data_IF_382453179721
#
_entry.id   IF_382453179721
#
_cell.length_a   1.000
_cell.length_b   1.000
_cell.length_c   1.000
_cell.angle_alpha   90.00
_cell.angle_beta   90.00
_cell.angle_gamma   90.00
#
_symmetry.space_group_name_H-M   'P 1'
#
loop_
_entity.id
_entity.type
_entity.pdbx_description
1 polymer ?
#
# COMPACT_ATOMS: atom_id res chain seq x y z
N UNK A 1 3.09 -10.18 -10.86
CA UNK A 1 1.90 -8.89 -11.02
C UNK A 1 0.37 -9.50 -10.15
N UNK A 2 0.29 -8.59 -9.34
CA UNK A 2 -1.38 -8.70 -8.54
C UNK A 2 -2.38 -8.47 -9.46
N UNK A 3 -2.66 -9.30 -10.50
CA UNK A 3 -3.75 -8.89 -11.76
C UNK A 3 -4.64 -8.94 -10.76
N UNK A 4 -5.37 -9.44 -9.53
CA UNK A 4 -6.67 -9.33 -8.87
C UNK A 4 -6.92 -7.96 -8.20
N UNK A 5 -5.97 -7.29 -7.29
CA UNK A 5 -5.71 -5.89 -6.79
C UNK A 5 -5.43 -4.97 -7.99
N UNK A 6 -4.93 -5.06 -9.18
CA UNK A 6 -5.01 -4.07 -9.91
C UNK A 6 -6.23 -4.07 -10.91
N UNK A 7 -7.31 -5.49 -11.22
CA UNK A 7 -8.73 -5.16 -11.27
C UNK A 7 -10.07 -4.60 -10.35
N UNK A 8 -9.47 -4.70 -8.96
CA UNK A 8 -10.13 -4.05 -8.46
C UNK A 8 -9.89 -2.40 -8.48
N UNK A 9 -9.09 -1.78 -8.70
CA UNK A 9 -8.44 -0.46 -8.65
C UNK A 9 -9.21 0.07 -9.83
N UNK A 10 -8.64 -0.75 -11.58
CA UNK A 10 -9.22 -0.20 -12.55
C UNK A 10 -10.89 -0.37 -12.04
N UNK A 11 -11.42 -1.23 -11.56
CA UNK A 11 -12.90 -0.85 -11.38
C UNK A 11 -13.50 0.48 -10.84
N UNK A 12 -12.94 0.93 -9.75
CA UNK A 12 -12.95 2.20 -9.35
C UNK A 12 -12.90 3.28 -10.30
N UNK A 13 -12.00 3.07 -11.11
CA UNK A 13 -11.88 4.58 -12.11
C UNK A 13 -12.59 4.17 -13.40
N UNK A 14 -12.72 2.86 -13.22
CA UNK A 14 -14.20 2.81 -15.12
C UNK A 14 -15.27 2.94 -14.02
N UNK A 15 -15.42 3.30 -13.18
CA UNK A 15 -16.87 3.66 -12.66
C UNK A 15 -16.97 4.65 -12.19
N UNK A 16 -15.80 5.59 -11.94
CA UNK A 16 -16.21 6.77 -11.98
C UNK A 16 -15.75 7.77 -13.21
N UNK A 17 -14.89 7.18 -13.97
CA UNK A 17 -15.01 7.36 -15.57
C UNK A 17 -17.09 7.59 -15.98
N UNK A 18 -16.80 6.18 -15.77
CA UNK A 18 -18.72 5.95 -16.56
C UNK A 18 -19.55 7.25 -15.52
N UNK A 19 -19.27 7.13 -14.68
CA UNK A 19 -20.00 8.35 -14.14
C UNK A 19 -20.19 9.57 -14.81
N UNK A 20 -18.77 10.16 -15.14
CA UNK A 20 -18.60 11.22 -15.42
C UNK A 20 -18.49 11.79 -17.59
N UNK A 21 -18.73 10.46 -18.04
CA UNK A 21 -18.95 10.66 -19.13
C UNK A 21 -20.34 10.25 -19.49
N UNK A 22 -21.48 10.01 -18.37
CA UNK A 22 -23.06 10.18 -18.21
C UNK A 22 -23.36 8.27 -19.10
N UNK A 23 -22.53 7.43 -18.68
CA UNK A 23 -22.71 5.62 -18.62
C UNK A 23 -23.61 5.09 -17.64
N UNK A 24 -24.61 5.17 -17.12
CA UNK A 24 -24.64 4.09 -16.07
C UNK A 24 -25.31 3.16 -15.73
N UNK A 25 -25.33 2.68 -17.18
CA UNK A 25 -25.45 0.85 -17.28
C UNK A 25 -24.30 0.41 -16.89
N UNK A 26 -23.31 1.00 -16.99
CA UNK A 26 -21.45 -0.02 -16.22
C UNK A 26 -22.03 0.17 -14.99
N UNK A 27 -22.15 0.79 -14.11
CA UNK A 27 -21.99 1.23 -12.91
C UNK A 27 -23.16 0.32 -12.23
N UNK A 28 -24.33 0.53 -12.83
CA UNK A 28 -25.09 -0.16 -12.41
C UNK A 28 -25.08 -2.33 -12.63
N UNK A 29 -23.95 -2.06 -13.94
CA UNK A 29 -23.48 -3.61 -13.88
C UNK A 29 -22.71 -4.12 -12.66
N UNK A 30 -21.47 -3.02 -12.64
CA UNK A 30 -20.45 -3.00 -11.14
C UNK A 30 -21.11 -3.53 -9.72
N UNK A 31 -22.37 -2.50 -9.62
CA UNK A 31 -23.28 -2.34 -8.20
C UNK A 31 -23.82 -3.51 -7.92
N UNK A 32 -24.70 -4.69 -8.89
CA UNK A 32 -24.87 -5.86 -9.65
C UNK A 32 -23.86 -6.46 -8.75
N UNK A 33 -22.96 -6.67 -9.58
CA UNK A 33 -22.09 -8.19 -9.56
C UNK A 33 -20.84 -7.62 -8.47
N UNK A 34 -20.89 -6.74 -7.37
CA UNK A 34 -19.87 -6.46 -6.53
C UNK A 34 -18.80 -7.38 -5.42
N UNK A 35 -20.19 -7.96 -5.22
CA UNK A 35 -20.20 -9.51 -4.49
C UNK A 35 -19.16 -10.28 -5.25
N UNK A 36 -19.42 -10.61 -6.54
CA UNK A 36 -18.95 -11.45 -6.86
C UNK A 36 -17.53 -11.25 -7.61
N UNK A 37 -17.22 -9.67 -7.37
CA UNK A 37 -15.87 -9.24 -8.12
C UNK A 37 -14.85 -9.02 -7.18
N UNK A 38 -15.39 -9.14 -5.20
CA UNK A 38 -14.63 -9.50 -4.11
C UNK A 38 -14.72 -10.48 -3.92
N UNK A 39 -15.34 -11.71 -3.91
CA UNK A 39 -15.24 -13.36 -4.23
C UNK A 39 -14.09 -13.69 -5.02
N UNK A 40 -13.76 -13.53 -6.12
CA UNK A 40 -13.33 -13.26 -6.97
C UNK A 40 -11.54 -13.16 -6.95
N UNK A 41 -11.30 -11.72 -5.95
CA UNK A 41 -10.11 -10.90 -6.00
C UNK A 41 -9.85 -11.28 -4.61
N UNK A 42 -10.84 -11.44 -3.71
CA UNK A 42 -10.57 -12.08 -1.89
C UNK A 42 -11.18 -13.36 -1.91
N UNK A 43 -11.27 -14.34 -2.16
CA UNK A 43 -12.20 -15.37 -2.16
C UNK A 43 -12.48 -15.88 -0.78
N UNK A 44 -13.29 -16.65 -0.43
CA UNK A 44 -13.38 -17.22 0.85
C UNK A 44 -12.29 -18.30 1.73
N UNK A 45 -11.25 -19.01 1.12
CA UNK A 45 -10.63 -20.25 1.13
C UNK A 45 -9.25 -19.56 1.29
N UNK A 46 -9.18 -18.25 1.47
CA UNK A 46 -7.97 -17.71 2.61
C UNK A 46 -6.91 -17.12 1.36
N UNK A 47 -7.01 -17.95 0.40
CA UNK A 47 -6.02 -17.43 -0.92
C UNK A 47 -5.97 -16.20 -1.43
N UNK A 48 -6.85 -15.27 -0.96
CA UNK A 48 -6.86 -13.64 -1.34
C UNK A 48 -6.79 -12.99 0.03
N UNK A 49 -5.73 -13.53 0.91
CA UNK A 49 -6.28 -12.48 2.05
C UNK A 49 -4.76 -11.39 2.01
N UNK A 50 -4.32 -11.39 1.33
CA UNK A 50 -3.36 -10.33 0.86
C UNK A 50 -3.52 -9.70 -0.22
N UNK A 51 -5.13 -9.40 0.08
CA UNK A 51 -5.56 -8.66 -1.24
C UNK A 51 -6.51 -8.27 -0.35
N UNK A 52 -6.69 -8.25 0.96
CA UNK A 52 -8.41 -7.55 1.27
C UNK A 52 -8.10 -6.14 1.85
N UNK A 53 -6.86 -5.73 1.88
CA UNK A 53 -6.04 -4.23 2.57
C UNK A 53 -6.65 -3.59 1.13
N UNK A 54 -6.84 -4.14 -0.17
CA UNK A 54 -6.72 -3.05 -1.33
C UNK A 54 -8.05 -3.86 -1.63
N UNK A 55 -9.06 -4.64 -1.88
CA UNK A 55 -10.33 -4.20 -1.52
C UNK A 55 -10.50 -3.97 -1.01
N UNK A 56 -10.66 -3.30 0.47
CA UNK A 56 -11.28 -2.48 1.68
C UNK A 56 -10.88 -1.16 0.97
N UNK A 57 -9.59 -0.63 0.39
CA UNK A 57 -9.18 0.48 0.22
C UNK A 57 -10.28 0.88 -1.11
N UNK A 58 -10.26 0.05 -2.26
CA UNK A 58 -11.46 0.12 -3.41
C UNK A 58 -12.89 0.48 -2.85
N UNK A 59 -13.24 -0.07 -2.12
CA UNK A 59 -15.20 -0.20 -1.25
C UNK A 59 -14.87 1.26 -0.78
N UNK A 60 -14.29 1.79 -0.17
CA UNK A 60 -14.18 2.77 0.45
C UNK A 60 -13.97 4.03 -0.39
N UNK A 61 -13.09 3.63 -1.69
CA UNK A 61 -13.08 5.02 -3.01
C UNK A 61 -14.84 4.72 -3.37
N UNK A 62 -14.82 3.59 -3.64
CA UNK A 62 -16.37 3.78 -4.07
C UNK A 62 -17.34 4.22 -3.64
N UNK A 63 -17.53 4.13 -2.14
CA UNK A 63 -18.47 5.13 -1.24
C UNK A 63 -18.33 6.26 -1.25
N UNK A 64 -17.36 6.94 -1.16
CA UNK A 64 -16.96 8.03 -0.65
C UNK A 64 -17.29 9.08 -2.43
N UNK A 65 -17.35 8.19 -3.45
CA UNK A 65 -18.07 8.81 -4.88
C UNK A 65 -18.98 8.35 -5.07
N UNK A 66 -20.41 8.08 -4.06
CA UNK A 66 -21.38 7.16 -3.87
C UNK A 66 -22.10 6.50 -4.65
N UNK A 67 -21.12 5.90 -5.74
CA UNK A 67 -21.14 5.12 -6.91
C UNK A 67 -21.62 3.72 -5.39
N UNK A 68 -21.28 2.96 -4.43
CA UNK A 68 -21.56 1.90 -3.03
C UNK A 68 -22.53 2.41 -2.22
N UNK A 69 -23.59 2.19 -1.73
CA UNK A 69 -24.15 2.74 -0.24
C UNK A 69 -22.76 2.31 0.66
N UNK A 70 -23.20 3.08 2.02
CA UNK A 70 -22.18 2.70 3.07
C UNK A 70 -23.06 1.46 4.39
N UNK A 71 -23.90 0.99 3.43
CA UNK A 71 -24.80 -0.46 3.84
C UNK A 71 -24.09 -1.64 3.32
N UNK A 72 -24.12 -1.33 2.36
CA UNK A 72 -23.61 -2.65 1.01
C UNK A 72 -21.98 -2.57 1.69
N UNK A 73 -21.24 -1.28 1.89
CA UNK A 73 -19.92 -1.50 2.07
C UNK A 73 -19.99 -1.98 3.51
N UNK A 74 -20.19 -2.04 4.10
CA UNK A 74 -20.70 -2.46 5.66
C UNK A 74 -20.70 -3.47 5.85
N UNK A 75 -21.06 -4.02 4.96
CA UNK A 75 -21.80 -6.03 4.62
C UNK A 75 -20.79 -6.55 4.30
N UNK A 76 -20.36 -6.11 3.28
CA UNK A 76 -19.00 -6.70 2.63
C UNK A 76 -17.71 -6.77 3.36
N UNK A 77 -17.54 -5.55 4.22
CA UNK A 77 -16.25 -5.82 5.17
C UNK A 77 -16.79 -6.32 6.48
N UNK A 78 -17.57 -6.71 6.81
CA UNK A 78 -18.34 -7.32 7.43
C UNK A 78 -17.61 -9.14 6.95
N UNK A 79 -17.40 -9.41 6.05
CA UNK A 79 -17.77 -10.83 4.92
C UNK A 79 -15.70 -10.70 5.09
N UNK A 80 -15.29 -9.39 5.46
CA UNK A 80 -14.21 -9.80 5.19
C UNK A 80 -13.18 -9.87 6.44
N UNK A 81 -13.52 -9.38 6.75
CA UNK A 81 -13.41 -9.54 8.52
C UNK A 81 -12.92 -11.08 9.01
N UNK A 82 -13.86 -12.01 8.78
CA UNK A 82 -13.59 -13.24 8.70
C UNK A 82 -12.87 -14.19 7.65
N UNK A 83 -12.39 -13.32 6.85
CA UNK A 83 -11.55 -13.48 5.68
C UNK A 83 -10.12 -13.25 6.62
N UNK A 84 -9.58 -12.17 6.72
CA UNK A 84 -8.59 -11.57 7.30
C UNK A 84 -7.59 -12.60 8.89
N UNK A 85 -8.32 -13.05 9.25
CA UNK A 85 -7.96 -14.26 10.39
C UNK A 85 -7.73 -15.79 9.60
N UNK A 86 -7.62 -15.99 8.65
CA UNK A 86 -6.72 -17.09 8.09
C UNK A 86 -5.34 -17.38 7.97
N UNK A 87 -4.80 -18.30 8.55
CA UNK A 87 -4.04 -18.58 8.57
C UNK A 87 -2.90 -18.62 7.79
N UNK A 88 -2.79 -18.85 6.13
CA UNK A 88 -2.69 -18.27 5.23
C UNK A 88 -1.55 -16.53 5.14
N UNK A 89 -2.18 -15.99 6.14
CA UNK A 89 -1.17 -14.77 6.56
C UNK A 89 -0.15 -15.07 7.30
N UNK A 90 -0.36 -15.67 8.42
CA UNK A 90 0.69 -15.99 9.60
C UNK A 90 1.88 -16.79 9.11
N UNK A 91 1.82 -17.58 7.74
CA UNK A 91 3.03 -17.94 7.55
C UNK A 91 4.23 -16.75 6.41
N UNK A 92 3.36 -15.50 6.37
CA UNK A 92 4.20 -14.78 6.04
C UNK A 92 4.47 -13.30 7.07
N UNK A 93 4.39 -13.07 8.44
CA UNK A 93 4.29 -12.88 9.26
C UNK A 93 6.18 -13.28 10.36
N UNK A 94 6.06 -14.88 9.93
CA UNK A 94 6.58 -15.52 10.82
C UNK A 94 8.58 -15.31 10.64
N UNK A 95 8.36 -14.44 9.84
CA UNK A 95 10.29 -14.17 9.52
C UNK A 95 10.59 -13.09 9.70
N UNK A 96 9.75 -12.13 11.07
CA UNK A 96 10.96 -11.05 12.19
C UNK A 96 11.44 -11.97 12.87
N UNK A 97 12.19 -12.71 12.88
CA UNK A 97 13.04 -13.14 13.98
C UNK A 97 12.91 -14.28 15.05
N UNK A 98 13.08 -15.45 15.20
CA UNK A 98 13.79 -16.11 16.44
C UNK A 98 14.22 -17.36 15.51
N UNK A 99 15.55 -17.83 15.74
CA UNK A 99 16.57 -18.62 15.31
C UNK A 99 16.23 -19.66 16.82
N UNK A 100 15.53 -20.98 16.63
CA UNK A 100 15.66 -21.60 17.61
C UNK A 100 15.39 -23.21 16.65
N UNK A 101 16.21 -23.35 16.65
CA UNK A 101 16.89 -24.95 16.76
C UNK A 101 16.06 -26.04 17.80
N UNK A 102 15.11 -26.70 17.08
CA UNK A 102 14.46 -27.64 17.75
C UNK A 102 13.27 -28.52 16.88
N UNK A 103 13.58 -29.54 16.32
CA UNK A 103 12.67 -30.29 15.64
C UNK A 103 11.67 -30.72 16.17
N UNK A 104 10.55 -30.99 15.85
CA UNK A 104 9.12 -31.80 15.31
C UNK A 104 8.73 -32.16 14.40
N UNK A 105 8.54 -33.42 13.63
CA UNK A 105 7.36 -33.58 12.30
C UNK A 105 6.09 -33.92 12.34
N UNK A 106 5.40 -33.18 12.63
CA UNK A 106 3.94 -33.48 11.58
C UNK A 106 3.08 -32.28 11.50
N UNK A 107 2.43 -31.89 10.74
CA UNK A 107 1.94 -32.92 9.70
C UNK A 107 1.24 -32.74 8.43
N UNK A 108 1.43 -33.21 7.19
CA UNK A 108 1.01 -33.23 5.82
C UNK A 108 -0.71 -32.74 5.89
N UNK A 109 -1.00 -31.48 5.79
CA UNK A 109 -1.69 -30.48 5.03
C UNK A 109 -1.18 -29.62 4.17
N UNK A 110 -1.65 -29.76 2.65
CA UNK A 110 -1.03 -29.69 1.65
C UNK A 110 -0.92 -28.25 2.00
N UNK A 111 0.30 -27.64 1.70
CA UNK A 111 0.61 -26.70 1.45
C UNK A 111 -0.06 -25.98 0.30
N UNK A 112 -0.42 -25.41 -0.28
CA UNK A 112 -0.38 -24.63 -1.61
C UNK A 112 0.51 -24.22 -1.44
N UNK A 113 1.90 -24.34 -1.56
CA UNK A 113 2.98 -23.49 -1.41
C UNK A 113 3.14 -22.71 -2.82
N UNK A 114 2.46 -21.46 -2.54
CA UNK A 114 2.60 -19.92 -3.25
C UNK A 114 3.79 -20.03 -4.50
N UNK A 115 3.89 -20.25 -5.39
CA UNK A 115 5.21 -20.67 -6.22
C UNK A 115 6.53 -19.84 -5.72
N UNK A 116 7.40 -20.03 -5.14
CA UNK A 116 8.91 -18.98 -4.73
C UNK A 116 8.79 -17.75 -6.04
N UNK A 117 8.98 -17.59 -7.27
CA UNK A 117 9.11 -16.84 -8.27
C UNK A 117 7.48 -15.58 -8.38
N UNK A 118 6.27 -16.29 -7.96
CA UNK A 118 5.11 -15.31 -7.22
C UNK A 118 5.20 -14.41 -6.36
N UNK A 119 5.86 -14.70 -5.62
CA UNK A 119 6.24 -14.26 -4.04
C UNK A 119 7.25 -13.39 -4.27
N UNK A 120 8.19 -13.62 -5.12
CA UNK A 120 9.64 -12.66 -5.13
C UNK A 120 8.74 -11.65 -6.48
N UNK A 121 8.06 -12.06 -7.18
CA UNK A 121 7.75 -11.00 -8.03
C UNK A 121 6.64 -10.14 -7.39
N UNK A 122 5.87 -10.53 -6.06
CA UNK A 122 5.42 -9.65 -5.48
C UNK A 122 6.15 -8.55 -4.65
N UNK A 123 7.38 -8.90 -3.88
CA UNK A 123 7.63 -8.25 -3.06
C UNK A 123 8.53 -7.23 -4.02
N UNK A 124 9.06 -7.36 -5.35
CA UNK A 124 9.81 -6.67 -6.31
C UNK A 124 8.00 -5.51 -6.71
N UNK A 125 7.31 -5.95 -6.68
CA UNK A 125 5.83 -4.23 -7.06
C UNK A 125 5.77 -3.96 -6.06
N UNK A 126 5.94 -4.54 -4.78
CA UNK A 126 5.37 -3.74 -3.45
C UNK A 126 6.58 -2.76 -2.94
N UNK A 127 8.07 -2.96 -3.37
CA UNK A 127 9.15 -2.31 -3.61
C UNK A 127 8.80 -1.00 -4.53
N UNK A 128 9.06 -1.54 -5.52
CA UNK A 128 8.41 -0.23 -7.07
C UNK A 128 7.74 0.34 -6.85
N UNK A 129 6.16 -0.05 -6.10
CA UNK A 129 5.60 0.65 -5.66
C UNK A 129 5.62 1.70 -4.27
N UNK A 130 6.49 1.21 -3.51
CA UNK A 130 6.85 2.22 -2.10
C UNK A 130 8.05 3.39 -2.69
N UNK A 131 8.74 2.61 -3.66
CA UNK A 131 9.85 3.33 -4.29
C UNK A 131 9.14 4.59 -5.26
N UNK A 132 8.43 4.51 -5.95
CA UNK A 132 7.65 5.23 -7.12
C UNK A 132 7.11 6.64 -5.82
N UNK A 133 6.11 6.40 -4.42
CA UNK A 133 5.25 6.98 -3.69
C UNK A 133 6.47 7.82 -2.95
N UNK A 134 8.00 7.33 -3.03
CA UNK A 134 9.01 8.18 -2.22
C UNK A 134 9.02 9.36 -3.32
N UNK A 135 9.70 8.65 -4.99
CA UNK A 135 10.22 9.52 -5.78
C UNK A 135 9.25 10.90 -6.06
N UNK A 136 8.01 11.04 -5.79
CA UNK A 136 7.29 12.23 -6.07
C UNK A 136 7.36 13.05 -4.43
N UNK A 137 8.31 12.28 -3.24
CA UNK A 137 8.20 13.41 -1.92
C UNK A 137 8.60 14.48 -1.81
N UNK A 138 9.80 14.31 -2.48
CA UNK A 138 10.36 15.89 -2.56
C UNK A 138 10.15 16.68 -3.42
N UNK A 139 9.13 16.74 -4.91
CA UNK A 139 9.00 17.47 -5.34
C UNK A 139 8.03 18.53 -5.13
N UNK A 140 8.80 19.76 -5.51
CA UNK A 140 8.39 21.00 -5.04
C UNK A 140 7.59 21.31 -6.44
N UNK A 141 6.40 22.21 -6.11
CA UNK A 141 5.66 22.61 -7.18
C UNK A 141 6.02 23.95 -8.03
N UNK A 142 7.40 24.57 -7.89
CA UNK A 142 8.28 25.58 -8.40
C UNK A 142 7.23 26.66 -8.18
N UNK A 143 6.18 27.02 -7.57
CA UNK A 143 5.64 28.20 -6.47
C UNK A 143 6.58 28.96 -5.27
N UNK A 144 7.41 29.61 -5.69
CA UNK A 144 8.09 30.61 -3.50
C UNK A 144 7.14 30.96 -2.58
N UNK A 145 6.01 30.97 -3.05
CA UNK A 145 5.11 31.23 -1.70
C UNK A 145 4.69 30.20 -1.23
N UNK A 146 4.17 29.09 -2.25
CA UNK A 146 3.80 28.00 -1.89
C UNK A 146 5.04 26.55 -1.05
N UNK A 147 6.23 27.06 -1.43
CA UNK A 147 7.41 26.55 -1.18
C UNK A 147 7.68 27.46 0.33
N UNK A 148 7.44 28.26 0.82
CA UNK A 148 7.94 28.99 1.48
C UNK A 148 6.88 28.52 3.22
N UNK A 149 5.73 28.68 2.35
CA UNK A 149 4.46 28.51 3.88
C UNK A 149 4.86 26.95 3.94
N UNK A 150 5.29 26.40 2.68
CA UNK A 150 5.15 24.48 3.53
C UNK A 150 6.66 24.47 4.32
N UNK A 151 7.61 25.08 4.16
CA UNK A 151 8.44 25.16 4.60
C UNK A 151 8.57 25.73 6.26
N UNK A 152 7.62 26.86 6.55
CA UNK A 152 7.72 27.10 7.73
C UNK A 152 6.63 26.50 8.53
N UNK A 153 6.03 25.48 7.69
CA UNK A 153 4.69 24.90 8.43
C UNK A 153 5.55 23.62 9.05
N UNK A 154 6.28 23.21 8.34
CA UNK A 154 7.10 21.51 8.40
C UNK A 154 8.10 21.99 9.04
N UNK A 155 8.65 22.86 9.10
CA UNK A 155 9.89 23.01 10.06
C UNK A 155 10.55 22.18 11.51
N UNK A 156 11.36 21.46 11.54
CA UNK A 156 11.09 21.08 13.12
C UNK A 156 12.11 21.69 13.79
N UNK A 157 12.09 21.79 15.21
CA UNK A 157 13.00 22.37 15.82
C UNK A 157 14.21 22.14 15.90
N UNK A 158 15.47 22.78 16.29
CA UNK A 158 16.57 22.68 16.39
C UNK A 158 17.05 21.67 17.25
N UNK A 159 17.79 20.15 16.84
CA UNK A 159 17.91 19.15 17.20
C UNK A 159 19.76 19.06 17.49
N UNK A 160 19.99 17.93 18.12
CA UNK A 160 21.51 17.64 18.14
C UNK A 160 21.87 17.70 16.97
N UNK A 161 21.41 16.97 15.75
CA UNK A 161 22.05 16.50 14.29
C UNK A 161 22.37 17.73 13.50
N UNK A 162 21.85 18.91 13.74
CA UNK A 162 22.23 20.16 13.65
C UNK A 162 23.21 20.91 13.89
N UNK A 163 23.75 20.50 15.11
CA UNK A 163 24.45 21.72 15.61
C UNK A 163 25.82 20.50 15.27
N UNK A 164 25.72 19.17 14.93
CA UNK A 164 26.71 18.12 14.94
C UNK A 164 27.06 18.30 13.09
N UNK A 165 26.05 18.76 11.97
CA UNK A 165 26.28 19.22 10.66
C UNK A 165 26.97 20.72 10.33
N UNK A 166 26.40 21.17 11.95
CA UNK A 166 27.06 22.75 11.36
C UNK A 166 28.83 22.86 11.86
N UNK A 167 28.94 21.72 13.12
CA UNK A 167 30.45 21.83 13.75
C UNK A 167 30.91 20.61 12.60
N UNK A 168 30.82 20.08 11.63
CA UNK A 168 31.37 19.54 10.64
C UNK A 168 31.35 20.58 9.43
N UNK A 169 30.93 20.97 9.04
CA UNK A 169 30.85 22.36 7.50
C UNK A 169 31.88 22.99 8.40
N UNK A 170 32.11 23.82 9.66
CA UNK A 170 32.86 24.55 10.32
C UNK A 170 34.40 23.78 10.15
N UNK A 171 34.49 22.79 10.43
CA UNK A 171 35.83 22.12 10.29
C UNK A 171 35.90 21.49 8.77
N UNK A 172 35.47 21.42 8.07
CA UNK A 172 35.74 21.17 6.29
C UNK A 172 36.07 22.54 5.92
N UNK A 173 35.30 23.68 6.15
CA UNK A 173 35.27 24.82 5.94
C UNK A 173 36.93 26.28 6.55
N UNK A 174 37.43 25.16 7.69
CA UNK A 174 39.08 25.56 8.23
C UNK A 174 39.49 24.90 7.57
N UNK A 175 39.72 23.42 6.85
CA UNK A 175 40.60 22.93 6.37
C UNK A 175 40.85 23.14 5.01
N UNK A 176 39.57 23.86 4.66
CA UNK A 176 39.98 24.74 3.22
C UNK A 176 40.79 25.55 3.12
N UNK A 177 40.78 26.19 4.14
CA UNK A 177 40.76 27.96 3.90
C UNK A 177 42.60 27.34 5.11
N UNK A 178 43.27 26.46 5.21
CA UNK A 178 44.45 26.08 5.99
C UNK A 178 45.17 25.53 4.67
N UNK A 179 44.56 24.76 3.66
CA UNK A 179 45.06 24.14 2.40
C UNK A 179 45.07 24.96 1.42
N UNK A 180 44.56 25.89 1.29
CA UNK A 180 44.88 27.21 0.09
C UNK A 180 45.93 27.87 0.19
N UNK A 181 46.65 27.97 1.40
CA UNK A 181 48.45 28.65 1.23
C UNK A 181 49.43 27.51 0.63
#
# INVERSE_FOLDING_TARGET
>A
MNNRANIMYFVEQFCEMATKEDHPPYVRMIQRDILRIVDAAAPPDGSGAANVKHVRRVLNGLQSKEILSAETVAEIDAGLKERETHPAHLDLEADEGVETKGGTPRGSRGNVRVDKRQIEQRIEEDRERNKRLRESMWTVSGDDGDEHGKFWDETSDIGEDDFLAANEELMERRQMVSGAK
#
